data_IF_489917792583
#
_entry.id   IF_489917792583
#
_cell.length_a   1.000
_cell.length_b   1.000
_cell.length_c   1.000
_cell.angle_alpha   90.00
_cell.angle_beta   90.00
_cell.angle_gamma   90.00
#
_symmetry.space_group_name_H-M   'P 1'
#
loop_
_entity.id
_entity.type
_entity.pdbx_description
1 polymer ?
#
# COMPACT_ATOMS: atom_id res chain seq x y z
N UNK A 1 5.32 -17.23 25.68
CA UNK A 1 4.95 -15.53 25.94
C UNK A 1 6.27 -14.80 25.65
N UNK A 2 7.47 -15.06 25.18
CA UNK A 2 8.52 -14.28 25.39
C UNK A 2 8.67 -14.05 23.42
N UNK A 3 7.86 -15.01 22.90
CA UNK A 3 8.31 -14.75 21.39
C UNK A 3 6.98 -13.77 21.29
N UNK A 4 5.81 -13.70 21.39
CA UNK A 4 4.64 -12.07 21.71
C UNK A 4 4.93 -11.16 21.94
N UNK A 5 5.99 -11.20 22.64
CA UNK A 5 6.62 -10.07 23.73
C UNK A 5 7.65 -9.27 22.39
N UNK A 6 8.75 -10.32 21.60
CA UNK A 6 9.70 -9.66 20.58
C UNK A 6 9.11 -9.43 19.83
N UNK A 7 8.29 -10.57 18.91
CA UNK A 7 7.16 -9.69 18.02
C UNK A 7 6.37 -8.47 18.22
N UNK A 8 6.12 -7.89 19.21
CA UNK A 8 5.53 -6.48 19.86
C UNK A 8 6.79 -5.79 19.51
N UNK A 9 7.89 -5.81 19.65
CA UNK A 9 8.95 -5.36 20.14
C UNK A 9 9.54 -4.27 18.12
N UNK A 10 9.11 -5.81 17.64
CA UNK A 10 9.76 -5.07 16.19
C UNK A 10 8.81 -4.78 15.48
N UNK A 11 8.13 -3.68 15.84
CA UNK A 11 7.06 -2.72 15.32
C UNK A 11 7.02 -2.52 13.46
N UNK A 12 6.90 -3.77 13.43
CA UNK A 12 6.70 -4.28 11.85
C UNK A 12 5.43 -5.47 11.58
N UNK A 13 4.16 -5.30 12.79
CA UNK A 13 2.58 -5.55 12.31
C UNK A 13 1.65 -4.68 11.84
N UNK A 14 1.71 -3.76 11.14
CA UNK A 14 0.75 -2.92 10.33
C UNK A 14 0.65 -3.20 8.89
N UNK A 15 1.45 -3.83 8.31
CA UNK A 15 0.91 -4.22 6.84
C UNK A 15 -0.09 -5.17 6.55
N UNK A 16 -1.73 -5.06 7.09
CA UNK A 16 -2.56 -5.81 6.69
C UNK A 16 -2.76 -5.70 4.92
N UNK A 17 -2.25 -6.90 4.44
CA UNK A 17 -2.91 -7.25 3.21
C UNK A 17 -3.99 -7.87 3.71
N UNK A 18 -5.27 -7.06 3.68
CA UNK A 18 -6.52 -7.49 3.68
C UNK A 18 -6.81 -8.03 2.77
N UNK A 19 -6.68 -9.88 2.36
CA UNK A 19 -7.47 -10.26 1.30
C UNK A 19 -9.21 -10.14 0.99
N UNK A 20 -9.88 -9.81 0.09
CA UNK A 20 -10.76 -9.69 0.17
C UNK A 20 -11.49 -10.46 0.85
N UNK A 21 -12.11 -10.08 1.98
CA UNK A 21 -12.87 -11.30 2.96
C UNK A 21 -14.46 -11.48 2.10
N UNK A 22 -14.31 -12.82 2.54
CA UNK A 22 -15.72 -13.51 1.40
C UNK A 22 -16.83 -13.19 2.09
N UNK A 23 -16.80 -12.39 3.03
CA UNK A 23 -18.07 -11.30 4.12
C UNK A 23 -18.69 -10.56 3.00
N UNK A 24 -19.68 -10.19 3.52
CA UNK A 24 -20.56 -8.82 3.16
C UNK A 24 -19.63 -7.73 2.84
N UNK A 25 -19.74 -7.29 1.59
CA UNK A 25 -19.00 -5.63 1.34
C UNK A 25 -18.72 -5.17 2.51
N UNK A 26 -17.96 -4.27 3.05
CA UNK A 26 -18.56 -2.93 3.90
C UNK A 26 -19.17 -1.89 3.35
N UNK A 27 -19.98 -1.75 4.33
CA UNK A 27 -21.39 -0.90 4.06
C UNK A 27 -20.51 0.47 3.93
N UNK A 28 -20.60 0.93 2.51
CA UNK A 28 -20.52 2.35 1.93
C UNK A 28 -21.79 2.92 1.46
N UNK A 29 -21.98 4.11 1.76
CA UNK A 29 -23.47 4.84 0.85
C UNK A 29 -21.95 6.08 -0.16
N UNK A 30 -22.30 5.18 -1.36
CA UNK A 30 -21.59 5.73 -2.58
C UNK A 30 -22.31 6.97 -2.81
N UNK A 31 -21.06 8.41 -2.85
CA UNK A 31 -21.59 9.22 -3.22
C UNK A 31 -21.34 9.94 -4.69
N UNK A 32 -22.31 10.73 -4.93
CA UNK A 32 -22.19 11.36 -6.54
C UNK A 32 -21.16 10.83 -7.78
N UNK A 33 -21.15 9.69 -7.97
CA UNK A 33 -20.15 9.04 -9.29
C UNK A 33 -18.85 8.99 -8.84
N UNK A 34 -18.21 8.76 -7.69
CA UNK A 34 -16.80 8.97 -6.91
C UNK A 34 -16.47 7.16 -7.27
N UNK A 35 -17.05 6.13 -7.14
CA UNK A 35 -16.76 4.98 -7.63
C UNK A 35 -16.49 4.57 -9.00
N UNK A 36 -17.83 5.70 -9.94
CA UNK A 36 -17.48 5.19 -11.13
C UNK A 36 -15.85 5.80 -11.73
N UNK A 37 -15.75 6.62 -11.17
CA UNK A 37 -14.45 7.57 -11.59
C UNK A 37 -13.31 6.62 -11.01
N UNK A 38 -13.65 5.50 -9.63
CA UNK A 38 -12.59 5.12 -8.79
C UNK A 38 -12.72 4.02 -9.97
N UNK A 39 -13.24 2.98 -10.77
CA UNK A 39 -12.95 2.25 -11.67
C UNK A 39 -12.49 2.96 -12.65
N UNK A 40 -13.01 3.73 -13.27
CA UNK A 40 -12.50 4.32 -14.85
C UNK A 40 -10.84 4.43 -14.30
N UNK A 41 -10.69 4.90 -13.11
CA UNK A 41 -9.28 5.50 -13.10
C UNK A 41 -8.35 3.74 -12.96
N UNK A 42 -9.19 3.14 -12.31
CA UNK A 42 -8.18 1.80 -12.24
C UNK A 42 -8.29 0.64 -13.25
N UNK A 43 -9.07 0.68 -14.29
CA UNK A 43 -9.07 0.23 -15.35
C UNK A 43 -8.22 1.05 -16.76
N UNK A 44 -7.67 2.21 -16.41
CA UNK A 44 -7.13 3.03 -16.74
C UNK A 44 -5.32 3.03 -16.28
N UNK A 45 -5.04 2.29 -15.11
CA UNK A 45 -3.85 2.20 -14.79
C UNK A 45 -3.35 3.49 -13.73
N UNK A 46 -4.33 4.48 -13.19
CA UNK A 46 -3.81 5.43 -12.71
C UNK A 46 -4.25 5.87 -11.20
N UNK A 47 -3.25 6.61 -10.96
CA UNK A 47 -3.39 6.39 -9.40
C UNK A 47 -4.38 7.78 -8.93
N UNK A 48 -4.91 7.26 -8.19
CA UNK A 48 -6.01 8.22 -7.35
C UNK A 48 -5.75 8.95 -6.24
N UNK A 49 -5.81 10.00 -6.02
CA UNK A 49 -5.35 11.15 -4.63
C UNK A 49 -6.99 10.93 -3.83
N UNK A 50 -7.21 10.87 -2.60
CA UNK A 50 -8.61 10.89 -1.79
C UNK A 50 -8.49 12.09 -1.14
N UNK A 51 -9.03 13.11 -1.32
CA UNK A 51 -8.80 14.25 -0.49
C UNK A 51 -10.56 14.49 -0.22
N UNK A 52 -9.86 14.88 1.55
CA UNK A 52 -11.34 14.98 2.36
C UNK A 52 -11.10 15.64 3.51
N UNK A 53 -11.39 15.97 4.72
CA UNK A 53 -11.11 16.22 6.11
C UNK A 53 -11.15 14.68 6.43
N UNK A 54 -10.60 14.48 7.84
CA UNK A 54 -10.60 13.27 8.61
C UNK A 54 -11.56 13.08 9.15
N UNK A 55 -11.92 11.73 9.09
CA UNK A 55 -13.68 11.52 9.37
C UNK A 55 -14.73 11.71 8.36
N UNK A 56 -14.25 11.43 7.24
CA UNK A 56 -14.82 11.69 6.04
C UNK A 56 -15.27 10.39 5.30
N UNK A 57 -14.44 9.18 5.66
CA UNK A 57 -14.90 8.25 5.40
C UNK A 57 -13.88 7.42 4.27
N UNK A 58 -12.71 8.19 3.56
CA UNK A 58 -11.60 7.63 2.75
C UNK A 58 -11.52 6.44 2.81
N UNK A 59 -11.04 5.92 4.08
CA UNK A 59 -10.60 4.57 4.22
C UNK A 59 -11.68 3.64 3.93
N UNK A 60 -12.95 3.67 4.73
CA UNK A 60 -14.27 2.96 4.06
C UNK A 60 -14.60 2.95 2.77
N UNK A 61 -14.04 4.24 2.22
CA UNK A 61 -14.36 3.99 0.36
C UNK A 61 -13.61 2.98 -0.15
N UNK A 62 -12.41 3.01 0.43
CA UNK A 62 -11.18 2.16 -0.33
C UNK A 62 -11.60 0.86 0.04
N UNK A 63 -12.24 0.51 1.25
CA UNK A 63 -12.26 -0.97 1.61
C UNK A 63 -13.42 -1.20 0.49
N UNK A 64 -14.37 -0.76 0.47
CA UNK A 64 -15.55 -1.13 0.11
C UNK A 64 -15.50 -1.36 -1.50
N UNK A 65 -14.64 -0.16 -2.56
CA UNK A 65 -13.78 -0.52 -3.39
C UNK A 65 -13.30 -1.52 -3.85
N UNK A 66 -12.04 -1.67 -3.17
CA UNK A 66 -11.14 -3.14 -2.89
C UNK A 66 -11.81 -4.46 -3.13
N UNK A 67 -13.32 -4.17 -1.83
CA UNK A 67 -14.14 -5.55 -1.98
C UNK A 67 -14.70 -5.79 -3.44
N UNK A 68 -15.41 -4.52 -3.55
CA UNK A 68 -16.11 -4.39 -5.36
C UNK A 68 -14.94 -5.00 -6.41
N UNK A 69 -13.86 -4.43 -6.47
CA UNK A 69 -12.84 -5.12 -7.58
C UNK A 69 -12.39 -6.19 -7.06
N UNK A 70 -12.38 -7.14 -6.12
CA UNK A 70 -11.84 -8.32 -5.93
C UNK A 70 -10.87 -8.35 -5.43
N UNK A 71 -9.82 -7.10 -5.07
CA UNK A 71 -8.51 -6.67 -4.84
C UNK A 71 -8.45 -6.66 -3.53
N UNK A 72 -6.90 -7.27 -2.60
CA UNK A 72 -6.20 -6.57 -1.72
C UNK A 72 -5.63 -5.28 -1.41
N UNK A 73 -6.04 -4.86 -0.17
CA UNK A 73 -6.14 -3.57 -0.01
C UNK A 73 -4.85 -3.48 1.38
N UNK A 74 -3.91 -2.84 0.50
CA UNK A 74 -2.70 -2.72 1.68
C UNK A 74 -2.61 -1.15 2.22
N UNK A 75 -3.04 -0.87 3.20
CA UNK A 75 -2.31 -0.03 4.00
C UNK A 75 -1.97 0.41 4.71
N UNK A 76 -0.98 1.48 4.50
CA UNK A 76 0.13 2.02 5.28
C UNK A 76 -0.28 3.73 5.72
N UNK A 77 -0.41 3.38 6.98
CA UNK A 77 -0.13 4.85 7.45
C UNK A 77 1.16 5.55 7.54
N UNK A 78 1.18 6.78 7.14
CA UNK A 78 2.20 7.50 6.93
C UNK A 78 2.93 9.01 7.82
N UNK A 79 3.83 8.45 8.35
CA UNK A 79 3.98 9.95 9.34
C UNK A 79 5.38 10.33 9.26
N UNK A 80 6.06 11.62 9.41
CA UNK A 80 7.25 11.45 9.39
C UNK A 80 8.46 10.79 9.69
N UNK A 81 8.08 9.47 10.60
CA UNK A 81 9.21 8.83 11.21
C UNK A 81 9.80 7.60 9.90
N UNK A 82 8.26 7.24 9.10
CA UNK A 82 8.35 6.54 8.17
C UNK A 82 9.55 6.63 7.26
N UNK A 83 10.17 5.77 6.52
CA UNK A 83 11.28 5.64 6.01
C UNK A 83 11.20 4.97 4.91
N UNK A 84 11.71 5.25 3.62
CA UNK A 84 11.63 4.53 2.14
C UNK A 84 11.97 3.01 2.11
N UNK A 85 12.86 2.72 3.17
CA UNK A 85 12.71 1.11 3.56
C UNK A 85 11.82 0.50 4.43
N UNK A 86 10.91 1.34 4.94
CA UNK A 86 10.11 0.80 5.70
C UNK A 86 8.73 0.47 4.70
N UNK A 87 8.57 0.98 3.45
CA UNK A 87 7.66 0.89 2.28
C UNK A 87 8.06 0.05 1.55
N UNK A 88 9.40 -0.19 1.10
CA UNK A 88 10.02 -0.77 -0.38
C UNK A 88 10.20 -2.03 0.52
N UNK A 89 11.62 -2.02 1.81
CA UNK A 89 11.93 -3.39 1.78
C UNK A 89 13.49 -3.30 2.39
N UNK A 90 13.67 -3.84 3.42
CA UNK A 90 14.67 -4.05 3.67
C UNK A 90 15.74 -5.48 4.04
N UNK A 91 17.06 -5.78 4.10
CA UNK A 91 17.09 -6.15 4.66
C UNK A 91 18.06 -6.83 6.00
N UNK A 92 17.15 -8.05 6.67
CA UNK A 92 17.34 -8.44 7.92
C UNK A 92 18.40 -9.42 7.87
N UNK A 93 18.91 -9.46 9.20
CA UNK A 93 19.72 -10.43 9.96
C UNK A 93 19.05 -11.50 10.11
N UNK A 94 19.07 -12.38 9.58
CA UNK A 94 18.42 -14.15 10.35
C UNK A 94 19.58 -15.31 10.36
N UNK A 95 20.10 -15.12 12.10
CA UNK A 95 20.92 -16.34 12.02
C UNK A 95 22.22 -15.39 11.44
N UNK A 96 22.86 -16.12 11.03
CA UNK A 96 23.94 -15.80 10.30
C UNK A 96 24.11 -14.94 8.80
N UNK A 97 23.24 -15.28 8.19
CA UNK A 97 22.24 -14.74 6.30
C UNK A 97 21.80 -13.62 6.80
N UNK A 98 21.84 -12.74 6.01
CA UNK A 98 21.22 -11.36 5.37
C UNK A 98 20.05 -11.88 4.35
N UNK A 99 18.83 -11.69 5.07
CA UNK A 99 17.68 -12.17 4.33
C UNK A 99 16.56 -10.58 3.47
N UNK A 100 16.62 -10.49 2.05
CA UNK A 100 15.60 -9.48 1.63
C UNK A 100 14.36 -9.51 2.42
N UNK A 101 13.39 -8.74 3.04
CA UNK A 101 12.36 -8.37 3.34
C UNK A 101 11.37 -7.48 2.63
N UNK A 102 10.65 -7.66 1.73
CA UNK A 102 9.71 -7.13 0.93
C UNK A 102 9.13 -6.12 2.06
N UNK A 103 8.68 -5.09 1.92
CA UNK A 103 8.01 -3.98 2.68
C UNK A 103 6.52 -3.68 1.82
N UNK A 104 5.71 -3.39 2.21
CA UNK A 104 3.92 -3.18 2.18
C UNK A 104 4.10 -2.63 0.81
N UNK A 105 4.44 -1.89 0.36
CA UNK A 105 4.41 -1.44 -0.74
C UNK A 105 5.37 -2.17 -2.45
N UNK A 106 6.09 -2.80 -2.18
CA UNK A 106 6.80 -3.82 -2.71
C UNK A 106 5.80 -5.43 -2.59
N UNK A 107 5.50 -5.67 -1.85
CA UNK A 107 4.33 -6.72 -1.81
C UNK A 107 3.24 -6.22 -2.64
N UNK A 108 2.31 -5.00 -2.62
CA UNK A 108 1.80 -4.46 -3.25
C UNK A 108 1.78 -4.74 -4.91
N UNK A 109 3.19 -3.98 -4.86
CA UNK A 109 2.86 -3.96 -6.64
C UNK A 109 2.94 -5.20 -7.43
N UNK A 110 3.56 -6.32 -6.67
CA UNK A 110 3.94 -7.36 -7.07
C UNK A 110 2.41 -8.16 -7.05
N UNK A 111 1.83 -8.27 -5.81
CA UNK A 111 0.26 -8.79 -5.80
C UNK A 111 -0.87 -8.57 -6.52
N UNK A 112 -0.37 -7.58 -7.25
CA UNK A 112 -1.61 -6.42 -8.11
C UNK A 112 -2.72 -5.90 -6.67
N UNK A 113 -2.52 -5.27 -5.85
CA UNK A 113 -3.04 -4.75 -4.65
C UNK A 113 -3.24 -3.77 -4.93
N UNK A 114 -4.65 -2.67 -4.44
CA UNK A 114 -4.37 -1.46 -4.06
C UNK A 114 -3.61 -0.83 -2.91
N UNK A 115 -2.58 -0.15 -3.10
CA UNK A 115 -1.84 0.39 -2.17
C UNK A 115 -2.75 1.87 -1.43
N UNK A 116 -3.15 1.78 -0.05
CA UNK A 116 -3.41 3.31 0.52
C UNK A 116 -2.51 3.91 0.78
N UNK A 117 -1.93 4.86 0.83
CA UNK A 117 -1.06 5.54 1.69
C UNK A 117 -1.74 6.62 2.01
N UNK A 118 -2.18 6.20 3.39
CA UNK A 118 -2.74 7.21 4.52
C UNK A 118 -1.72 8.23 5.04
N UNK A 119 -2.57 9.48 4.73
CA UNK A 119 -1.88 10.93 5.36
C UNK A 119 -0.78 10.86 4.51
N UNK A 120 -0.63 10.82 3.45
CA UNK A 120 0.87 10.70 2.77
C UNK A 120 1.69 12.53 2.62
N UNK A 121 0.95 13.36 2.85
CA UNK A 121 1.46 14.74 3.44
C UNK A 121 2.27 14.56 4.54
N UNK A 122 2.13 14.19 5.66
CA UNK A 122 2.93 13.90 6.60
C UNK A 122 4.11 12.86 6.58
N UNK A 123 4.73 12.04 5.34
CA UNK A 123 5.32 11.91 4.99
C UNK A 123 6.88 12.25 4.70
N UNK A 124 7.86 11.89 4.40
CA UNK A 124 8.69 12.88 4.19
C UNK A 124 9.20 12.37 2.87
N UNK A 125 9.52 14.09 2.02
CA UNK A 125 10.15 13.91 0.93
C UNK A 125 10.51 12.47 0.36
N UNK A 126 11.58 11.98 1.10
CA UNK A 126 12.63 10.76 0.33
C UNK A 126 11.89 9.46 0.66
N UNK A 127 10.65 9.79 1.08
CA UNK A 127 9.98 8.71 1.21
C UNK A 127 8.91 8.72 0.07
N UNK A 128 8.51 9.81 -0.38
CA UNK A 128 7.01 9.63 -1.37
C UNK A 128 7.55 10.16 -2.45
N UNK A 129 9.31 10.27 -3.12
CA UNK A 129 10.29 10.14 -4.16
C UNK A 129 10.39 8.44 -4.62
N UNK A 130 10.11 7.53 -4.02
CA UNK A 130 10.32 6.22 -4.29
C UNK A 130 8.61 5.58 -5.13
N UNK A 131 7.71 6.38 -4.86
CA UNK A 131 6.61 6.00 -5.20
C UNK A 131 6.34 7.16 -7.29
N UNK A 132 7.26 8.36 -7.33
CA UNK A 132 6.85 8.79 -8.32
C UNK A 132 6.78 7.88 -9.49
N UNK A 133 7.83 6.79 -9.89
CA UNK A 133 8.17 6.01 -10.87
C UNK A 133 6.74 4.70 -11.30
N UNK A 134 5.94 4.68 -9.85
CA UNK A 134 4.43 4.00 -9.71
C UNK A 134 3.26 4.74 -10.29
N UNK A 135 4.05 5.94 -9.92
CA UNK A 135 2.46 7.00 -10.29
C UNK A 135 2.71 7.37 -11.70
N UNK A 136 3.78 7.05 -12.63
CA UNK A 136 3.65 7.85 -14.13
C UNK A 136 3.80 6.35 -15.21
N UNK A 137 3.99 6.52 -16.71
CA UNK A 137 3.69 5.80 -17.47
C UNK A 137 5.10 4.36 -17.12
N UNK A 138 5.54 4.27 -16.49
CA UNK A 138 6.58 3.36 -16.06
C UNK A 138 6.52 2.76 -15.66
N UNK A 139 5.58 2.96 -14.70
CA UNK A 139 4.97 1.43 -13.16
C UNK A 139 6.27 1.26 -12.97
N UNK A 140 6.79 1.50 -12.17
CA UNK A 140 7.94 0.98 -11.67
C UNK A 140 8.40 0.78 -10.26
N UNK A 141 9.07 0.32 -9.60
CA UNK A 141 9.27 0.29 -8.22
C UNK A 141 10.54 0.02 -8.17
N UNK A 142 11.47 0.97 -8.03
CA UNK A 142 12.93 0.59 -7.88
C UNK A 142 13.60 0.16 -6.44
N UNK A 143 14.12 -1.29 -6.46
CA UNK A 143 14.86 -1.33 -4.74
C UNK A 143 16.29 -1.10 -4.86
N UNK A 144 16.54 0.06 -5.02
CA UNK A 144 18.06 0.12 -4.84
C UNK A 144 19.06 -0.45 -3.95
N UNK A 145 18.57 -0.72 -2.60
CA UNK A 145 19.30 -1.45 -1.73
C UNK A 145 19.22 -3.33 -2.33
N UNK A 146 18.58 -3.63 -3.09
CA UNK A 146 18.39 -4.71 -3.67
C UNK A 146 18.99 -5.05 -5.24
N UNK A 147 19.41 -4.25 -6.04
CA UNK A 147 19.83 -3.71 -7.44
C UNK A 147 19.11 -4.30 -8.00
N UNK A 148 17.57 -4.41 -7.87
CA UNK A 148 16.34 -4.80 -9.06
C UNK A 148 14.89 -3.24 -8.86
N UNK A 149 14.91 -3.49 -10.33
CA UNK A 149 13.72 -2.74 -10.47
C UNK A 149 12.38 -3.48 -10.79
N UNK A 150 11.38 -3.61 -10.54
CA UNK A 150 10.04 -4.14 -10.30
C UNK A 150 9.07 -3.73 -10.96
N UNK A 151 8.57 -4.17 -12.22
CA UNK A 151 7.34 -3.51 -13.22
C UNK A 151 5.94 -4.40 -11.99
N UNK A 152 5.20 -3.06 -12.10
CA UNK A 152 3.70 -3.35 -10.92
C UNK A 152 3.13 -3.99 -12.11
N UNK A 153 2.36 -4.87 -10.73
CA UNK A 153 1.33 -5.65 -11.68
C UNK A 153 0.50 -5.46 -12.65
N UNK A 154 -0.50 -5.68 -13.19
CA UNK A 154 -1.58 -5.02 -14.11
C UNK A 154 -2.24 -4.01 -13.54
N UNK A 155 -3.18 -5.17 -12.29
CA UNK A 155 -3.78 -5.04 -11.04
C UNK A 155 -3.60 -3.69 -10.28
N UNK A 156 -2.08 -3.71 -9.95
CA UNK A 156 -1.49 -2.96 -8.74
C UNK A 156 -2.57 -1.58 -9.01
N UNK A 157 -2.93 -0.70 -8.21
CA UNK A 157 -3.20 0.44 -7.85
C UNK A 157 -2.73 1.67 -6.79
N UNK A 158 -1.78 2.90 -6.73
CA UNK A 158 -2.15 3.49 -5.81
C UNK A 158 -2.96 4.67 -5.68
#
# INVERSE_FOLDING_TARGET
MVKKFIDKLRGVERDVIQAPDEGDAPFYAVQAGEADFFEAAYSQRLPVMLKGPTGCGKTRFLEHMAHKLGRPLVTVSCHEDLTSSDLVGRFLLQGEETVWQDGPLTKAVKEGAICYLDEIVEARTDTTVVIHPLTDHRRQLPLDKKGQIIDAHEDFML
#
